data_IF_591057511793
#
_entry.id   IF_591057511793
#
_cell.length_a   1.000
_cell.length_b   1.000
_cell.length_c   1.000
_cell.angle_alpha   90.00
_cell.angle_beta   90.00
_cell.angle_gamma   90.00
#
_symmetry.space_group_name_H-M   'P 1'
#
loop_
_entity.id
_entity.type
_entity.pdbx_description
1 polymer ?
#
# COMPACT_ATOMS: atom_id res chain seq x y z
N UNK A 1 -11.62 -6.52 -1.72
CA UNK A 1 -12.80 -7.07 -1.44
C UNK A 1 -13.01 -8.11 -2.50
N UNK A 2 -11.70 -8.50 -3.13
CA UNK A 2 -11.81 -9.64 -3.88
C UNK A 2 -11.52 -10.78 -3.78
N UNK A 3 -10.81 -11.31 -2.52
CA UNK A 3 -10.20 -12.18 -2.23
C UNK A 3 -11.01 -13.61 -1.56
N UNK A 4 -10.66 -14.46 -1.48
CA UNK A 4 -11.15 -15.40 -0.70
C UNK A 4 -9.93 -15.62 0.69
N UNK A 5 -10.92 -14.63 1.17
CA UNK A 5 -11.09 -14.32 3.34
C UNK A 5 -10.30 -15.53 3.77
N UNK A 6 -10.70 -16.60 4.07
CA UNK A 6 -10.25 -17.59 4.89
C UNK A 6 -8.93 -17.67 4.32
N UNK A 7 -7.97 -18.24 3.37
CA UNK A 7 -7.07 -18.45 3.14
C UNK A 7 -5.79 -16.98 3.02
N UNK A 8 -6.05 -15.97 2.91
CA UNK A 8 -5.84 -14.73 2.96
C UNK A 8 -5.38 -14.67 4.64
N UNK A 9 -6.26 -14.82 5.65
CA UNK A 9 -5.70 -14.34 7.07
C UNK A 9 -5.34 -15.61 7.52
N UNK A 10 -5.68 -17.03 6.99
CA UNK A 10 -4.63 -17.82 7.50
C UNK A 10 -2.86 -18.01 7.61
N UNK A 11 -2.50 -17.22 6.22
CA UNK A 11 -1.46 -16.89 5.28
C UNK A 11 -0.79 -15.50 6.04
N UNK A 12 -1.20 -14.45 6.80
CA UNK A 12 -1.43 -13.28 7.01
C UNK A 12 -0.18 -12.78 7.12
N UNK A 13 0.38 -13.67 8.40
CA UNK A 13 1.63 -13.66 8.34
C UNK A 13 2.77 -13.83 7.75
N UNK A 14 2.95 -14.82 6.70
CA UNK A 14 3.46 -14.87 6.02
C UNK A 14 3.69 -13.80 4.51
N UNK A 15 2.39 -13.57 4.12
CA UNK A 15 2.42 -12.29 3.66
C UNK A 15 2.67 -11.01 3.73
N UNK A 16 2.39 -10.65 5.32
CA UNK A 16 2.89 -9.72 5.67
C UNK A 16 4.64 -9.92 6.19
N UNK A 17 5.61 -10.51 6.08
CA UNK A 17 6.84 -11.21 6.27
C UNK A 17 7.05 -11.06 4.74
N UNK A 18 6.83 -11.38 4.22
CA UNK A 18 7.51 -11.14 2.44
C UNK A 18 6.87 -10.15 2.24
N UNK A 19 5.93 -9.32 2.27
CA UNK A 19 5.74 -8.02 1.82
C UNK A 19 6.55 -6.76 2.56
N UNK A 20 6.71 -7.12 3.78
CA UNK A 20 7.25 -5.57 4.22
C UNK A 20 8.48 -6.17 4.60
N UNK A 21 9.46 -7.62 5.01
CA UNK A 21 10.68 -7.53 4.74
C UNK A 21 11.39 -8.40 3.25
N UNK A 22 10.60 -9.11 2.63
CA UNK A 22 11.04 -8.94 0.92
C UNK A 22 11.18 -7.48 0.63
N UNK A 23 10.33 -6.63 0.52
CA UNK A 23 10.92 -5.08 0.10
C UNK A 23 11.53 -4.22 0.65
N UNK A 24 12.04 -4.94 2.11
CA UNK A 24 12.79 -4.41 2.46
C UNK A 24 14.83 -4.42 2.23
N UNK A 25 14.89 -6.17 1.54
CA UNK A 25 15.77 -6.36 1.28
C UNK A 25 16.14 -5.87 -0.04
N UNK A 26 14.84 -6.05 -1.38
CA UNK A 26 15.48 -5.48 -2.21
C UNK A 26 14.96 -3.98 -2.25
N UNK A 27 14.70 -3.12 -1.48
CA UNK A 27 15.42 -1.94 -1.70
C UNK A 27 16.77 -1.52 -1.23
N UNK A 28 16.92 -2.43 -0.26
CA UNK A 28 18.73 -2.67 -0.30
C UNK A 28 19.29 -2.88 -1.20
N UNK A 29 19.20 -3.99 -2.12
CA UNK A 29 19.57 -5.05 -3.11
C UNK A 29 19.67 -3.72 -4.16
N UNK A 30 18.66 -3.19 -4.40
CA UNK A 30 18.16 -1.88 -6.00
C UNK A 30 18.94 -0.96 -4.95
N UNK A 31 18.88 -0.33 -4.32
CA UNK A 31 19.95 0.58 -4.31
C UNK A 31 21.84 0.60 -3.86
N UNK A 32 21.50 -0.56 -3.48
CA UNK A 32 23.34 -0.50 -4.02
C UNK A 32 23.82 -0.99 -5.45
N UNK A 33 22.94 -1.59 -5.75
CA UNK A 33 22.95 -2.25 -7.23
C UNK A 33 22.97 -0.58 -8.13
N UNK A 34 22.07 -0.03 -7.87
CA UNK A 34 22.22 1.94 -8.70
C UNK A 34 23.51 2.65 -8.21
N UNK A 35 23.93 2.56 -6.88
CA UNK A 35 24.97 3.15 -6.87
C UNK A 35 26.32 2.43 -7.42
N UNK A 36 26.15 1.32 -7.55
CA UNK A 36 27.07 0.70 -8.34
C UNK A 36 27.18 0.36 -9.73
N UNK A 37 25.92 0.53 -10.41
CA UNK A 37 26.23 1.17 -12.06
C UNK A 37 26.30 2.55 -12.19
N UNK A 38 25.27 3.32 -11.66
CA UNK A 38 26.12 4.81 -11.70
C UNK A 38 26.92 5.51 -11.81
N UNK A 39 27.56 4.52 -10.36
CA UNK A 39 28.86 5.33 -10.32
C UNK A 39 30.20 5.09 -11.50
N UNK A 40 29.49 4.16 -12.12
CA UNK A 40 30.37 3.77 -13.32
C UNK A 40 29.67 4.52 -14.48
N UNK A 41 28.74 4.41 -14.54
CA UNK A 41 28.24 5.43 -15.50
C UNK A 41 28.37 7.13 -15.11
N UNK A 42 29.51 7.31 -15.87
CA UNK A 42 29.50 8.69 -15.70
C UNK A 42 28.22 10.29 -16.00
N UNK A 43 27.49 9.99 -15.26
CA UNK A 43 25.88 10.53 -14.79
C UNK A 43 25.68 11.57 -14.22
N UNK A 44 26.08 12.73 -14.16
CA UNK A 44 25.95 13.78 -12.86
C UNK A 44 26.40 13.30 -11.61
N UNK A 45 26.42 14.17 -10.76
CA UNK A 45 26.40 14.39 -8.90
C UNK A 45 25.25 13.50 -8.93
N UNK A 46 24.50 12.48 -8.77
CA UNK A 46 23.46 12.50 -7.94
C UNK A 46 23.95 11.82 -6.02
N UNK A 47 23.36 12.35 -5.26
CA UNK A 47 23.59 12.10 -4.27
C UNK A 47 22.78 11.09 -3.55
N UNK A 48 23.06 10.42 -2.54
CA UNK A 48 23.17 8.93 -2.24
C UNK A 48 21.59 8.46 -1.39
N UNK A 49 21.17 10.04 -1.20
CA UNK A 49 19.47 9.81 -0.87
C UNK A 49 18.75 9.64 -2.52
N UNK A 50 19.29 10.02 -3.44
CA UNK A 50 18.83 9.70 -4.56
C UNK A 50 19.01 8.09 -5.15
N UNK A 51 19.88 7.37 -4.99
CA UNK A 51 20.12 5.89 -5.44
C UNK A 51 18.89 5.17 -4.65
N UNK A 52 19.18 5.72 -2.97
CA UNK A 52 18.21 5.49 -2.02
C UNK A 52 16.67 5.41 -2.61
N UNK A 53 16.23 6.35 -3.03
CA UNK A 53 15.10 7.02 -3.45
C UNK A 53 14.74 5.96 -4.73
N UNK A 54 15.29 6.02 -5.54
CA UNK A 54 15.51 5.14 -6.86
C UNK A 54 14.89 3.35 -6.08
N UNK A 55 16.03 3.23 -4.94
CA UNK A 55 15.55 1.92 -4.46
C UNK A 55 13.98 1.49 -4.12
N UNK A 56 13.68 2.71 -3.13
CA UNK A 56 12.07 2.95 -2.64
C UNK A 56 11.34 2.34 -3.62
N UNK A 57 11.46 3.22 -4.79
CA UNK A 57 10.34 3.02 -6.21
C UNK A 57 10.52 1.86 -6.41
N UNK A 58 11.39 1.52 -6.74
CA UNK A 58 11.61 0.20 -7.63
C UNK A 58 11.14 -0.96 -6.82
N UNK A 59 11.35 -0.97 -5.15
CA UNK A 59 11.02 -2.20 -4.42
C UNK A 59 9.45 -2.61 -4.68
N UNK A 60 8.85 -1.68 -5.09
CA UNK A 60 7.63 -1.74 -4.87
C UNK A 60 7.18 -2.55 -6.22
N UNK A 61 6.49 -4.12 -6.47
CA UNK A 61 6.35 -4.76 -7.60
C UNK A 61 4.64 -4.97 -7.70
N UNK A 62 4.57 -4.49 -9.42
CA UNK A 62 3.61 -4.48 -9.41
C UNK A 62 2.62 -6.13 -10.07
N UNK A 63 1.92 -6.64 -8.95
CA UNK A 63 1.18 -8.35 -8.84
C UNK A 63 0.28 -8.00 -9.81
N UNK A 64 -0.25 -6.80 -10.67
CA UNK A 64 -1.72 -7.00 -11.84
C UNK A 64 -1.63 -8.23 -12.71
N UNK A 65 -0.36 -7.85 -13.32
CA UNK A 65 0.29 -8.77 -14.58
C UNK A 65 -0.23 -10.34 -14.04
N UNK A 66 0.70 -10.95 -13.26
CA UNK A 66 0.52 -12.25 -12.50
C UNK A 66 -0.90 -12.80 -12.39
N UNK A 67 -1.59 -11.85 -11.16
CA UNK A 67 -3.06 -12.12 -10.88
C UNK A 67 -3.80 -12.32 -12.07
N UNK A 68 -3.92 -11.54 -13.26
CA UNK A 68 -4.59 -11.99 -14.69
C UNK A 68 -4.35 -13.52 -14.84
N UNK A 69 -2.70 -13.96 -15.40
CA UNK A 69 -2.94 -15.04 -15.03
C UNK A 69 -3.22 -16.46 -14.26
N UNK A 70 -3.20 -16.34 -13.35
CA UNK A 70 -3.71 -17.07 -11.74
C UNK A 70 -4.71 -16.78 -11.42
N UNK A 71 -5.30 -18.13 -11.54
CA UNK A 71 -6.86 -18.83 -11.73
C UNK A 71 -7.32 -18.72 -9.87
N UNK A 72 -7.55 -18.10 -9.67
CA UNK A 72 -7.89 -18.05 -8.06
C UNK A 72 -9.05 -19.23 -7.70
N UNK A 73 -9.11 -19.92 -8.35
CA UNK A 73 -10.27 -21.61 -8.28
C UNK A 73 -8.96 -22.61 -8.18
N UNK A 74 -8.19 -22.52 -9.41
CA UNK A 74 -7.07 -23.49 -8.94
C UNK A 74 -5.98 -23.69 -8.48
N UNK A 75 -5.45 -21.95 -8.13
CA UNK A 75 -4.25 -21.62 -7.37
C UNK A 75 -4.68 -20.66 -6.14
N UNK A 76 -5.40 -21.07 -5.44
CA UNK A 76 -6.14 -20.40 -4.43
C UNK A 76 -4.92 -19.94 -3.24
N UNK A 77 -4.11 -20.66 -2.78
CA UNK A 77 -2.94 -20.13 -2.20
C UNK A 77 -2.30 -19.14 -2.59
N UNK A 78 -1.40 -19.47 -3.89
CA UNK A 78 -0.87 -18.58 -4.73
C UNK A 78 -1.56 -17.59 -4.97
N UNK A 79 -2.74 -17.13 -5.33
CA UNK A 79 -3.51 -16.13 -5.96
C UNK A 79 -3.62 -14.97 -4.51
N UNK A 80 -3.65 -15.67 -3.39
CA UNK A 80 -3.74 -14.97 -1.70
C UNK A 80 -2.27 -14.35 -1.47
N UNK A 81 -1.53 -15.00 -1.96
CA UNK A 81 -0.32 -14.93 -1.59
C UNK A 81 0.34 -13.45 -2.11
N UNK A 82 0.72 -13.74 -3.48
CA UNK A 82 1.09 -12.81 -4.55
C UNK A 82 0.04 -11.31 -4.58
N UNK A 83 -1.40 -11.68 -4.29
CA UNK A 83 -1.76 -10.42 -4.35
C UNK A 83 -2.05 -9.46 -2.58
N UNK A 84 -1.31 -10.18 -1.81
CA UNK A 84 -1.11 -9.76 -0.60
C UNK A 84 0.06 -8.86 -0.35
N UNK A 85 1.06 -10.02 -0.84
CA UNK A 85 2.38 -9.24 -0.77
C UNK A 85 2.86 -7.99 -1.65
N UNK A 86 2.00 -8.23 -2.73
CA UNK A 86 1.78 -6.94 -3.74
C UNK A 86 1.55 -6.09 -2.99
N UNK A 87 0.15 -5.93 -2.50
CA UNK A 87 -0.44 -5.02 -1.59
C UNK A 87 0.49 -4.59 -0.37
N UNK A 88 0.99 -5.15 0.12
CA UNK A 88 2.25 -4.90 1.61
C UNK A 88 3.10 -4.32 0.96
N UNK A 89 3.81 -4.59 0.22
CA UNK A 89 4.65 -3.87 -0.47
C UNK A 89 4.26 -2.57 -1.24
N UNK A 90 3.53 -2.14 -1.76
CA UNK A 90 3.00 -0.88 -2.08
C UNK A 90 2.99 -0.03 -1.31
N UNK A 91 2.65 -0.28 0.10
CA UNK A 91 2.59 0.49 1.06
C UNK A 91 3.87 0.68 2.17
N UNK A 92 4.31 -0.42 1.68
CA UNK A 92 6.05 -0.59 2.62
C UNK A 92 7.06 0.49 2.08
N UNK A 93 7.12 0.24 0.45
CA UNK A 93 7.69 1.15 -0.32
C UNK A 93 7.22 2.12 -0.17
N UNK A 94 6.45 3.19 0.02
CA UNK A 94 5.69 4.80 0.14
C UNK A 94 6.17 4.96 1.47
N UNK A 95 6.14 4.13 2.44
CA UNK A 95 6.75 4.42 4.25
C UNK A 95 7.96 4.63 3.94
N UNK A 96 8.87 3.71 3.10
CA UNK A 96 10.08 3.89 2.79
C UNK A 96 10.73 5.06 1.92
N UNK A 97 9.96 5.17 0.88
CA UNK A 97 10.14 6.49 0.26
C UNK A 97 9.92 7.78 1.55
N UNK A 98 8.61 8.26 2.27
CA UNK A 98 8.82 8.78 3.32
C UNK A 98 9.87 8.96 4.30
N UNK A 99 9.81 7.86 4.84
CA UNK A 99 11.16 8.23 5.75
C UNK A 99 12.78 8.31 5.12
N UNK A 100 12.87 8.35 3.86
CA UNK A 100 14.01 8.70 3.35
C UNK A 100 13.77 10.57 2.88
N UNK A 101 12.52 10.75 2.62
CA UNK A 101 12.85 12.75 2.70
C UNK A 101 13.22 13.14 3.99
N UNK A 102 12.88 12.40 5.17
CA UNK A 102 13.31 13.22 6.75
C UNK A 102 14.88 12.42 6.87
N UNK A 103 15.46 11.84 5.71
CA UNK A 103 17.57 11.56 6.07
C UNK A 103 18.07 12.45 5.56
N UNK A 104 18.82 12.59 6.73
CA UNK A 104 19.58 13.61 6.47
C UNK A 104 21.33 13.48 5.58
N UNK A 105 21.58 13.26 4.28
CA UNK A 105 22.29 12.82 3.47
C UNK A 105 23.91 12.65 4.08
N UNK A 106 24.17 13.66 5.16
CA UNK A 106 25.39 14.03 5.76
C UNK A 106 26.19 13.16 6.74
N UNK A 107 25.35 12.06 7.06
CA UNK A 107 25.71 11.12 8.10
C UNK A 107 25.38 9.49 8.04
N UNK A 108 25.92 8.95 6.74
CA UNK A 108 25.57 7.34 6.95
C UNK A 108 26.65 7.04 8.18
N UNK A 109 26.08 6.51 9.14
CA UNK A 109 26.64 5.95 10.05
C UNK A 109 25.63 5.07 10.94
N UNK A 110 25.92 3.83 11.18
CA UNK A 110 25.42 2.19 11.53
C UNK A 110 24.21 2.65 12.59
N UNK A 111 24.38 4.43 12.92
CA UNK A 111 23.53 4.52 13.86
C UNK A 111 22.03 5.09 13.66
N UNK A 112 22.37 5.49 11.98
CA UNK A 112 21.81 6.00 11.22
C UNK A 112 20.68 5.11 10.67
N UNK A 113 21.28 4.02 10.12
CA UNK A 113 20.53 2.74 9.71
C UNK A 113 19.85 2.09 10.54
N UNK A 114 20.17 2.07 12.00
CA UNK A 114 19.20 1.67 12.92
C UNK A 114 18.14 2.20 13.36
N UNK A 115 18.14 3.67 13.42
CA UNK A 115 17.23 4.97 13.81
C UNK A 115 16.09 4.76 12.03
N UNK A 116 16.69 4.69 10.98
CA UNK A 116 15.95 4.30 9.76
C UNK A 116 14.91 3.34 10.22
N UNK A 117 15.35 1.98 10.49
CA UNK A 117 14.57 0.82 11.02
C UNK A 117 13.68 1.01 11.70
N UNK A 118 14.41 1.65 13.04
CA UNK A 118 13.67 1.38 14.00
C UNK A 118 12.20 2.47 13.54
N UNK A 119 12.37 3.54 12.94
CA UNK A 119 11.25 4.32 12.60
C UNK A 119 10.15 3.96 11.58
N UNK A 120 10.86 2.66 10.50
CA UNK A 120 9.74 1.75 9.56
C UNK A 120 9.34 1.21 10.83
N UNK A 121 9.92 0.51 11.80
CA UNK A 121 8.85 -0.58 12.51
C UNK A 121 8.16 0.14 13.37
N UNK A 122 8.36 1.45 13.69
CA UNK A 122 7.23 2.06 14.70
C UNK A 122 6.01 2.65 13.69
N UNK A 123 6.55 3.13 12.20
CA UNK A 123 5.35 3.54 11.62
C UNK A 123 4.63 2.83 11.22
N UNK A 124 5.37 1.29 10.92
CA UNK A 124 4.53 0.04 10.46
C UNK A 124 3.30 -0.57 11.91
N UNK A 125 3.75 -0.97 12.45
CA UNK A 125 3.38 -1.01 14.23
C UNK A 125 2.45 -0.44 14.03
N UNK A 126 2.19 0.98 14.54
CA UNK A 126 1.54 2.08 14.95
C UNK A 126 0.71 2.20 13.93
N UNK A 127 0.72 2.58 12.56
CA UNK A 127 -0.23 2.69 11.25
C UNK A 127 -0.96 1.12 11.26
N UNK A 128 -0.40 0.09 11.70
CA UNK A 128 -1.50 -1.38 11.42
C UNK A 128 -2.10 -0.86 13.02
N UNK A 129 -1.84 -0.75 14.20
CA UNK A 129 -2.61 -0.53 15.18
C UNK A 129 -3.89 0.48 14.93
N UNK A 130 -3.65 1.15 14.14
CA UNK A 130 -4.64 2.32 14.14
C UNK A 130 -5.54 1.77 12.89
N UNK A 131 -5.24 1.21 12.02
CA UNK A 131 -5.85 0.65 11.06
C UNK A 131 -6.79 -0.34 11.29
N UNK A 132 -6.46 -1.59 12.51
CA UNK A 132 -6.83 -2.30 13.19
C UNK A 132 -7.85 -1.72 13.84
N UNK A 133 -7.98 -0.75 14.64
CA UNK A 133 -8.84 -0.34 15.64
C UNK A 133 -9.72 0.65 14.48
N UNK A 134 -9.29 1.54 13.76
CA UNK A 134 -10.61 2.25 12.62
C UNK A 134 -11.63 1.34 12.26
N UNK A 135 -10.88 0.27 11.66
CA UNK A 135 -11.65 -1.03 11.38
C UNK A 135 -12.75 -1.66 12.04
N UNK A 136 -12.54 -1.59 13.11
CA UNK A 136 -13.22 -2.34 13.96
C UNK A 136 -14.35 -1.19 14.74
N UNK A 137 -13.97 -0.46 14.80
CA UNK A 137 -14.57 0.98 15.10
C UNK A 137 -15.86 0.92 14.05
N UNK A 138 -15.49 1.16 12.88
CA UNK A 138 -16.06 0.99 11.61
C UNK A 138 -17.46 -0.18 11.67
N UNK A 139 -17.03 -1.46 12.01
CA UNK A 139 -17.54 -2.48 12.19
C UNK A 139 -18.62 -2.31 13.34
N UNK A 140 -18.31 -1.63 14.53
CA UNK A 140 -19.05 -1.48 15.53
C UNK A 140 -20.63 -0.36 15.43
N UNK A 141 -19.92 0.42 14.41
CA UNK A 141 -20.79 1.82 13.38
C UNK A 141 -21.74 1.09 13.21
N UNK A 142 -21.19 0.46 12.28
CA UNK A 142 -22.41 0.31 11.25
C UNK A 142 -23.14 -1.06 11.78
N UNK A 143 -22.85 -1.73 12.74
CA UNK A 143 -23.78 -2.84 13.68
C UNK A 143 -24.69 -2.17 14.46
N UNK A 144 -24.28 -0.85 15.63
CA UNK A 144 -24.54 -0.11 16.66
C UNK A 144 -25.60 0.62 15.86
N UNK A 145 -25.53 1.58 15.07
CA UNK A 145 -26.48 2.82 14.15
C UNK A 145 -27.69 1.97 13.49
N UNK A 146 -27.60 0.49 13.21
CA UNK A 146 -28.71 0.05 13.19
C UNK A 146 -29.71 0.31 11.66
N UNK A 147 -28.99 1.91 10.96
CA UNK A 147 -29.46 2.72 9.91
C UNK A 147 -29.59 1.95 8.67
N UNK A 148 -28.97 0.89 8.37
CA UNK A 148 -28.59 0.54 7.18
C UNK A 148 -29.67 -0.43 6.53
N UNK A 149 -30.68 -0.88 7.46
CA UNK A 149 -31.45 -1.95 6.75
C UNK A 149 -32.85 -1.24 5.76
N UNK A 150 -32.64 -0.02 5.84
CA UNK A 150 -33.56 1.31 5.27
C UNK A 150 -33.03 1.48 4.10
N UNK A 151 -31.61 1.68 3.40
CA UNK A 151 -31.27 1.66 2.50
C UNK A 151 -29.80 1.48 2.17
N UNK A 152 -29.46 0.97 1.00
CA UNK A 152 -28.15 1.06 0.42
C UNK A 152 -27.13 1.74 0.00
N UNK A 153 -27.54 2.79 -0.34
CA UNK A 153 -26.80 3.93 -0.19
C UNK A 153 -26.11 4.79 0.68
N UNK A 154 -26.94 4.32 1.94
CA UNK A 154 -26.26 5.16 3.37
C UNK A 154 -24.85 3.91 3.92
N UNK A 155 -25.41 2.37 3.71
CA UNK A 155 -24.49 1.53 4.19
C UNK A 155 -23.22 2.10 3.41
N UNK A 156 -23.67 2.12 1.91
CA UNK A 156 -21.88 1.75 0.81
C UNK A 156 -21.45 3.41 1.40
N UNK A 157 -22.03 4.60 1.52
CA UNK A 157 -21.44 5.70 1.90
C UNK A 157 -20.50 5.94 3.23
N UNK A 158 -21.27 5.57 4.33
CA UNK A 158 -20.80 5.17 5.50
C UNK A 158 -19.62 3.90 5.52
N UNK A 159 -19.64 3.23 5.17
CA UNK A 159 -18.22 2.34 4.28
C UNK A 159 -17.15 3.10 3.84
N UNK A 160 -17.35 3.62 2.68
CA UNK A 160 -16.28 4.57 2.21
C UNK A 160 -15.70 5.68 3.06
N UNK A 161 -17.23 6.46 3.91
CA UNK A 161 -16.25 7.29 4.79
C UNK A 161 -15.79 6.99 5.89
N UNK A 162 -16.27 5.63 6.41
CA UNK A 162 -15.11 5.11 7.54
C UNK A 162 -13.60 4.60 6.89
N UNK A 163 -13.59 4.60 5.56
CA UNK A 163 -12.30 3.78 4.98
C UNK A 163 -11.39 5.64 4.98
N UNK A 164 -12.02 6.53 4.53
CA UNK A 164 -11.52 7.51 4.23
C UNK A 164 -11.06 8.16 5.76
N UNK A 165 -11.43 8.18 6.84
CA UNK A 165 -11.48 8.59 8.25
C UNK A 165 -10.50 8.24 8.74
N UNK A 166 -9.95 6.44 8.19
CA UNK A 166 -8.75 6.24 9.01
C UNK A 166 -7.43 6.69 7.87
N UNK A 167 -7.80 7.27 7.04
CA UNK A 167 -6.29 7.85 6.37
C UNK A 167 -6.49 9.50 7.15
N UNK A 168 -7.49 10.33 7.43
CA UNK A 168 -7.51 11.30 7.79
C UNK A 168 -6.78 11.21 9.27
N UNK A 169 -7.38 10.31 10.18
CA UNK A 169 -6.62 9.80 11.60
C UNK A 169 -5.45 9.69 11.03
N UNK A 170 -4.52 8.69 10.52
CA UNK A 170 -3.44 8.61 10.57
C UNK A 170 -2.58 10.01 9.93
N UNK A 171 -3.28 10.63 9.11
CA UNK A 171 -1.90 12.09 8.79
C UNK A 171 -2.08 12.91 9.82
N UNK A 172 -3.27 13.16 10.34
CA UNK A 172 -3.12 13.62 11.72
C UNK A 172 -2.67 13.30 12.90
N UNK A 173 -1.66 12.07 12.74
CA UNK A 173 -0.69 11.59 13.67
C UNK A 173 0.48 11.23 13.73
N UNK A 174 0.31 11.98 12.37
CA UNK A 174 2.18 11.78 11.59
C UNK A 174 2.19 10.18 11.24
N UNK A 175 1.29 9.57 11.41
CA UNK A 175 1.55 7.85 10.64
C UNK A 175 0.98 7.70 9.01
N UNK A 176 1.28 6.44 8.75
CA UNK A 176 1.64 6.66 7.17
C UNK A 176 0.02 5.63 7.02
N UNK A 177 -0.90 7.17 6.24
CA UNK A 177 -2.03 6.61 6.21
C UNK A 177 -2.74 5.71 5.04
N UNK A 178 -2.03 5.14 3.94
CA UNK A 178 -1.90 4.29 3.21
C UNK A 178 -1.79 2.71 3.72
N UNK A 179 -0.90 2.60 4.77
CA UNK A 179 -1.12 1.26 5.44
C UNK A 179 -2.05 1.33 6.34
N UNK A 180 -2.43 2.64 6.94
CA UNK A 180 -3.61 2.25 8.13
C UNK A 180 -4.97 2.49 7.33
N UNK A 181 -4.97 3.07 5.94
CA UNK A 181 -6.27 2.37 5.15
C UNK A 181 -6.44 1.18 4.60
N UNK A 182 -5.08 0.36 4.39
CA UNK A 182 -5.03 -0.59 4.07
C UNK A 182 -5.85 -1.94 5.27
N UNK A 183 -4.81 -1.88 6.33
CA UNK A 183 -5.42 -2.78 7.35
C UNK A 183 -6.79 -2.48 7.85
N UNK A 184 -7.25 -0.79 7.98
CA UNK A 184 -8.57 -0.85 8.04
C UNK A 184 -9.58 -1.53 6.84
N UNK A 185 -9.31 -1.33 6.19
CA UNK A 185 -10.11 -2.52 4.69
C UNK A 185 -10.08 -3.29 4.77
N UNK A 186 -8.91 -4.00 5.34
CA UNK A 186 -8.65 -5.79 6.11
C UNK A 186 -9.35 -5.86 6.75
N UNK A 187 -9.34 -5.30 7.70
CA UNK A 187 -10.46 -5.94 9.19
C UNK A 187 -11.84 -5.14 8.55
N UNK A 188 -12.25 -4.20 8.17
CA UNK A 188 -13.57 -4.14 7.23
C UNK A 188 -13.98 -4.92 6.85
N UNK A 189 -13.10 -5.78 5.48
CA UNK A 189 -13.41 -6.93 4.27
C UNK A 189 -13.64 -8.35 5.92
N UNK A 190 -13.55 -8.38 6.62
CA UNK A 190 -13.80 -9.32 7.29
C UNK A 190 -14.88 -8.97 8.41
N UNK A 191 -15.12 -8.04 9.26
CA UNK A 191 -16.10 -7.89 10.54
C UNK A 191 -17.11 -7.18 9.70
N UNK A 192 -16.64 -6.28 8.72
CA UNK A 192 -18.14 -5.13 8.56
C UNK A 192 -19.08 -5.75 7.24
N UNK A 193 -17.96 -6.87 6.33
CA UNK A 193 -19.03 -6.64 5.67
C UNK A 193 -20.03 -8.36 5.86
N UNK A 194 -19.53 -8.51 7.08
CA UNK A 194 -21.08 -9.25 7.60
C UNK A 194 -22.31 -8.82 8.43
N UNK A 195 -21.91 -7.46 8.71
CA UNK A 195 -22.88 -6.39 9.47
C UNK A 195 -24.01 -5.41 8.54
N UNK A 196 -23.34 -5.72 6.72
CA UNK A 196 -23.96 -5.07 5.86
C UNK A 196 -24.75 -6.23 5.00
N UNK A 197 -26.01 -5.60 4.26
CA UNK A 197 -26.63 -6.20 3.64
C UNK A 197 -25.92 -6.64 2.40
N UNK A 198 -26.78 -8.04 2.21
CA UNK A 198 -26.37 -8.54 0.66
C UNK A 198 -25.93 -7.27 -0.85
N UNK A 199 -27.33 -6.22 -1.00
CA UNK A 199 -27.27 -5.37 -2.15
C UNK A 199 -26.39 -4.16 -1.90
N UNK A 200 -25.93 -3.89 -0.56
CA UNK A 200 -24.65 -2.96 -0.11
C UNK A 200 -23.24 -3.91 -0.87
N UNK A 201 -23.12 -4.76 0.07
CA UNK A 201 -21.79 -5.77 -0.66
C UNK A 201 -21.13 -5.70 -2.05
N UNK A 202 -22.46 -6.28 -3.04
CA UNK A 202 -22.53 -6.38 -4.19
C UNK A 202 -22.02 -4.76 -4.79
N UNK A 203 -23.07 -3.60 -4.46
CA UNK A 203 -22.80 -2.31 -4.81
C UNK A 203 -21.64 -2.22 -4.12
N UNK A 204 -20.90 -2.49 -3.27
CA UNK A 204 -19.82 -1.82 -2.43
C UNK A 204 -18.44 -2.49 -2.90
N UNK A 205 -18.80 -4.17 -3.60
CA UNK A 205 -17.69 -4.51 -4.41
C UNK A 205 -17.63 -4.25 -5.48
N UNK A 206 -18.52 -3.21 -6.54
CA UNK A 206 -18.25 -3.09 -7.59
C UNK A 206 -17.61 -1.67 -7.98
N UNK A 207 -18.08 -0.19 -6.83
CA UNK A 207 -17.88 1.08 -6.22
C UNK A 207 -16.56 1.05 -6.07
N UNK A 208 -15.97 0.28 -5.20
CA UNK A 208 -14.78 -0.35 -5.40
C UNK A 208 -13.50 -0.66 -6.10
N UNK A 209 -14.20 -1.13 -7.21
CA UNK A 209 -13.57 -2.21 -8.46
C UNK A 209 -13.35 -0.54 -9.45
N UNK A 210 -14.55 -0.05 -9.83
CA UNK A 210 -15.17 0.59 -10.83
C UNK A 210 -14.16 2.15 -10.21
N UNK A 211 -13.63 2.35 -8.71
CA UNK A 211 -12.76 3.64 -8.39
C UNK A 211 -11.49 3.22 -8.82
N UNK A 212 -10.92 2.14 -8.55
CA UNK A 212 -9.73 1.32 -8.72
C UNK A 212 -9.45 1.68 -10.43
N UNK A 213 -10.04 0.86 -11.22
CA UNK A 213 -9.96 0.72 -12.57
C UNK A 213 -10.00 2.06 -13.05
N UNK A 214 -10.83 3.18 -12.31
CA UNK A 214 -10.71 4.86 -13.08
C UNK A 214 -9.25 5.14 -12.50
N UNK A 215 -8.49 5.15 -11.09
CA UNK A 215 -7.75 5.43 -10.75
C UNK A 215 -6.16 5.17 -11.68
N UNK A 216 -6.44 3.96 -11.86
CA UNK A 216 -5.13 2.68 -12.38
C UNK A 216 -5.17 3.64 -13.65
N UNK A 217 -6.23 3.65 -14.75
CA UNK A 217 -6.16 4.39 -15.73
C UNK A 217 -5.68 5.34 -15.92
N UNK A 218 -6.01 6.37 -14.90
CA UNK A 218 -5.41 7.84 -14.80
C UNK A 218 -3.85 7.98 -14.24
N UNK A 219 -3.85 7.09 -13.58
CA UNK A 219 -1.97 6.76 -13.32
C UNK A 219 -1.33 6.65 -14.10
N UNK A 220 -1.56 5.59 -14.92
CA UNK A 220 -1.22 5.22 -16.50
C UNK A 220 -0.83 6.12 -17.56
N UNK A 221 -2.06 6.57 -17.56
CA UNK A 221 -1.63 8.09 -18.46
C UNK A 221 -1.15 8.98 -17.97
N UNK A 222 -1.10 9.38 -16.86
CA UNK A 222 -0.35 10.34 -16.36
C UNK A 222 1.01 10.09 -16.85
N UNK A 223 1.48 8.44 -16.16
CA UNK A 223 2.87 8.31 -16.46
C UNK A 223 3.39 8.24 -17.96
N UNK A 224 2.85 7.71 -18.83
CA UNK A 224 3.33 7.66 -20.37
C UNK A 224 2.98 9.47 -20.92
N UNK A 225 2.57 10.50 -20.14
CA UNK A 225 2.15 11.32 -20.68
C UNK A 225 3.01 12.10 -20.59
N UNK A 226 4.10 11.90 -18.64
CA UNK A 226 5.13 12.35 -18.01
C UNK A 226 6.48 12.21 -19.44
N UNK A 227 6.40 10.50 -19.54
CA UNK A 227 7.09 9.84 -19.86
C UNK A 227 7.72 10.25 -21.68
N UNK A 228 6.76 10.34 -22.79
CA UNK A 228 6.16 11.55 -23.48
C UNK A 228 6.90 13.06 -23.64
N UNK A 229 7.02 13.63 -22.49
CA UNK A 229 6.60 15.14 -22.53
C UNK A 229 8.64 15.47 -23.43
N UNK A 230 8.62 15.99 -24.34
CA UNK A 230 9.92 16.34 -24.94
C UNK A 230 10.37 17.31 -23.78
N UNK A 231 9.76 18.64 -23.37
CA UNK A 231 10.57 19.12 -22.65
C UNK A 231 11.54 18.69 -21.07
N UNK A 232 10.72 17.95 -20.71
CA UNK A 232 11.21 16.70 -19.57
C UNK A 232 12.89 16.52 -19.99
N UNK A 233 12.79 15.90 -21.14
CA UNK A 233 14.40 14.74 -21.85
C UNK A 233 14.97 16.14 -22.13
N UNK A 234 14.80 17.55 -23.02
CA UNK A 234 15.65 18.51 -23.07
C UNK A 234 16.54 19.32 -21.71
N UNK A 235 15.62 19.14 -20.83
CA UNK A 235 16.09 19.38 -19.26
C UNK A 235 17.52 18.66 -18.97
N UNK A 236 16.96 17.09 -18.94
CA UNK A 236 18.14 16.07 -18.76
C UNK A 236 19.08 15.85 -19.92
N UNK A 237 19.36 16.29 -20.53
CA UNK A 237 20.40 16.41 -22.16
C UNK A 237 21.15 17.15 -21.81
#
# INVERSE_FOLDING_TARGET
FQVKKKQFFRNFMTITLFGAVGTMMSFFTISLAAIAIFSRMNIGTLDVSDFLAIGAIFSATDSVCTLQVLNQDETPFLYSLVFGEGVVNDATSVVLFNALQNFDPNQIDAIVILKFLGNFCYLFVSSTFLGVFTGLLSAYVIKKLYIGRHSTDREVALVMLMAYLSYMLAELLDLSGILTVFFCGIVMSHYTWHNVTESSRVTTKHAFATLSFIAETFLFLYVGMDALDIEKWKFAS
#
